data_IF_226038477772
#
_entry.id   IF_226038477772
#
_cell.length_a   1.000
_cell.length_b   1.000
_cell.length_c   1.000
_cell.angle_alpha   90.00
_cell.angle_beta   90.00
_cell.angle_gamma   90.00
#
_symmetry.space_group_name_H-M   'P 1'
#
loop_
_entity.id
_entity.type
_entity.pdbx_description
1 polymer ?
#
# COMPACT_ATOMS: atom_id res chain seq x y z
N UNK A 1 -14.43 9.83 -12.30
CA UNK A 1 -13.16 9.73 -12.09
C UNK A 1 -12.46 9.38 -13.10
N UNK A 2 -11.10 10.02 -13.67
CA UNK A 2 -10.85 9.81 -14.96
C UNK A 2 -9.84 8.50 -15.12
N UNK A 3 -9.00 8.14 -15.70
CA UNK A 3 -8.26 6.79 -16.04
C UNK A 3 -6.56 7.51 -14.86
N UNK A 4 -6.36 8.24 -14.74
CA UNK A 4 -4.96 9.07 -13.83
C UNK A 4 -5.96 8.49 -12.67
N UNK A 5 -6.76 9.54 -12.05
CA UNK A 5 -6.96 9.12 -10.82
C UNK A 5 -7.69 7.65 -10.55
N UNK A 6 -8.36 6.93 -11.24
CA UNK A 6 -8.48 5.84 -11.05
C UNK A 6 -7.29 4.73 -10.78
N UNK A 7 -6.32 4.71 -11.42
CA UNK A 7 -4.78 4.50 -11.61
C UNK A 7 -3.96 4.58 -10.10
N UNK A 8 -4.12 5.95 -10.05
CA UNK A 8 -3.97 6.44 -8.55
C UNK A 8 -4.17 5.72 -7.28
N UNK A 9 -5.89 5.75 -7.44
CA UNK A 9 -6.40 5.31 -6.18
C UNK A 9 -6.50 3.92 -6.08
N UNK A 10 -6.48 2.59 -7.10
CA UNK A 10 -5.67 1.73 -6.88
C UNK A 10 -4.43 1.40 -6.30
N UNK A 11 -3.32 2.27 -6.86
CA UNK A 11 -2.25 2.80 -6.02
C UNK A 11 -1.69 2.51 -4.95
N UNK A 12 -2.77 3.69 -4.32
CA UNK A 12 -2.58 4.04 -3.10
C UNK A 12 -3.12 2.95 -2.08
N UNK A 13 -4.19 2.55 -2.72
CA UNK A 13 -5.01 1.28 -1.70
C UNK A 13 -4.15 0.22 -1.56
N UNK A 14 -3.88 -0.03 -2.85
CA UNK A 14 -2.96 -1.49 -3.07
C UNK A 14 -1.65 -1.15 -1.42
N UNK A 15 -1.21 -0.43 -1.51
CA UNK A 15 -0.68 0.17 -0.76
C UNK A 15 -0.71 0.60 0.57
N UNK A 16 -1.99 1.00 1.05
CA UNK A 16 -2.38 0.92 2.24
C UNK A 16 -2.73 -0.17 2.43
N UNK A 17 -3.24 -1.64 1.91
CA UNK A 17 -3.52 -2.69 2.20
C UNK A 17 -2.10 -3.93 2.89
N UNK A 18 -1.24 -3.13 1.95
CA UNK A 18 -0.10 -4.07 2.03
C UNK A 18 0.82 -3.70 3.46
N UNK A 19 0.22 -2.62 3.64
CA UNK A 19 1.34 -1.97 4.83
C UNK A 19 0.91 -2.11 5.90
N UNK A 20 -0.59 -2.17 6.05
CA UNK A 20 -1.76 -2.55 7.11
C UNK A 20 -1.41 -3.99 7.34
N UNK A 21 -1.46 -5.30 6.10
CA UNK A 21 -1.27 -6.43 6.40
C UNK A 21 0.38 -6.66 7.07
N UNK A 22 1.64 -6.33 6.71
CA UNK A 22 3.00 -5.96 6.77
C UNK A 22 2.79 -5.83 8.43
N UNK A 23 2.32 -4.52 8.83
CA UNK A 23 2.23 -4.02 10.28
C UNK A 23 1.70 -4.90 11.11
N UNK A 24 0.39 -5.17 10.46
CA UNK A 24 -0.05 -6.18 11.54
C UNK A 24 -0.04 -7.71 11.96
N UNK A 25 1.00 -7.98 10.63
CA UNK A 25 2.00 -9.30 11.21
C UNK A 25 2.67 -8.90 11.85
N UNK A 26 3.35 -8.23 11.84
CA UNK A 26 4.57 -7.74 13.06
C UNK A 26 4.23 -7.68 14.24
N UNK A 27 3.15 -6.72 14.33
CA UNK A 27 2.44 -7.29 15.58
C UNK A 27 2.24 -8.46 16.17
N UNK A 28 1.46 -8.46 15.13
CA UNK A 28 0.86 -9.99 15.89
C UNK A 28 1.74 -11.42 16.47
N UNK A 29 2.95 -11.13 15.92
CA UNK A 29 4.38 -12.35 16.03
C UNK A 29 4.59 -11.50 17.72
N UNK A 30 4.78 -10.17 17.40
CA UNK A 30 5.45 -9.79 18.86
C UNK A 30 4.17 -9.87 19.91
N UNK A 31 3.18 -9.95 19.86
CA UNK A 31 2.08 -10.20 20.66
C UNK A 31 1.82 -11.22 21.10
N UNK A 32 2.24 -12.68 19.90
CA UNK A 32 2.11 -14.00 20.17
C UNK A 32 3.26 -14.24 20.95
N UNK A 33 4.33 -14.11 21.27
CA UNK A 33 5.62 -13.84 21.66
C UNK A 33 5.74 -13.07 23.17
N UNK A 34 4.87 -12.53 23.52
CA UNK A 34 4.42 -11.65 24.80
C UNK A 34 3.34 -12.90 25.43
N UNK A 35 2.55 -13.32 24.83
CA UNK A 35 1.12 -14.10 25.03
C UNK A 35 1.92 -15.59 25.78
N UNK A 36 2.83 -16.36 24.93
CA UNK A 36 3.53 -16.82 25.17
C UNK A 36 4.79 -17.20 26.41
N UNK A 37 5.32 -15.88 26.66
CA UNK A 37 6.12 -15.31 27.82
C UNK A 37 5.07 -15.38 29.29
N UNK A 38 4.06 -14.72 28.96
CA UNK A 38 2.65 -14.32 30.19
C UNK A 38 2.36 -15.67 30.68
N UNK A 39 2.40 -16.51 29.54
CA UNK A 39 1.22 -17.84 29.89
C UNK A 39 2.46 -19.03 30.27
N UNK A 40 3.58 -18.83 29.94
CA UNK A 40 4.78 -19.53 31.07
C UNK A 40 4.92 -19.21 32.36
N UNK A 41 4.68 -18.02 32.83
CA UNK A 41 5.00 -17.66 33.66
C UNK A 41 3.74 -17.88 34.33
N UNK A 42 2.24 -17.68 34.12
CA UNK A 42 1.45 -18.80 34.84
C UNK A 42 1.35 -20.02 35.29
N UNK A 43 2.06 -20.81 34.29
CA UNK A 43 2.16 -22.32 34.13
C UNK A 43 3.13 -22.99 35.18
N UNK A 44 4.48 -21.66 35.62
CA UNK A 44 5.03 -22.13 36.27
C UNK A 44 4.88 -21.82 37.65
N UNK A 45 4.01 -20.88 37.83
CA UNK A 45 3.67 -20.54 39.17
C UNK A 45 3.23 -21.31 39.89
N UNK A 46 3.71 -21.05 41.26
CA UNK A 46 3.81 -22.05 42.73
C UNK A 46 2.08 -21.98 43.15
N UNK A 47 1.43 -22.95 43.05
CA UNK A 47 0.19 -22.57 43.82
C UNK A 47 -0.30 -21.54 44.94
N UNK A 48 0.51 -21.57 45.90
CA UNK A 48 1.11 -20.87 46.73
C UNK A 48 0.17 -19.47 46.56
N UNK A 49 0.75 -18.57 45.22
CA UNK A 49 0.89 -17.16 44.43
C UNK A 49 -0.24 -17.40 43.84
N UNK A 50 -0.89 -18.26 43.46
CA UNK A 50 -1.79 -18.36 42.37
C UNK A 50 -3.05 -17.35 42.60
N UNK A 51 -3.77 -16.67 44.10
CA UNK A 51 -4.09 -15.79 44.43
C UNK A 51 -3.51 -14.27 44.43
N UNK A 52 -2.26 -14.37 44.35
CA UNK A 52 -1.16 -13.19 44.29
C UNK A 52 -2.11 -12.16 43.23
N UNK A 53 -1.18 -10.87 43.05
CA UNK A 53 -1.66 -9.84 42.75
C UNK A 53 -0.53 -9.76 41.57
N UNK A 54 0.16 -10.77 41.23
CA UNK A 54 1.16 -10.60 40.13
C UNK A 54 0.41 -12.28 39.13
N UNK A 55 0.08 -12.96 39.81
CA UNK A 55 -1.09 -13.68 38.92
C UNK A 55 -2.10 -12.58 38.43
N UNK A 56 -2.84 -12.20 39.00
CA UNK A 56 -3.87 -11.48 38.35
C UNK A 56 -3.13 -10.17 37.45
N UNK A 57 -1.92 -10.14 37.30
CA UNK A 57 -1.46 -9.09 36.36
C UNK A 57 -0.75 -9.62 35.07
N UNK A 58 -0.71 -11.49 35.22
CA UNK A 58 -0.04 -11.98 34.01
C UNK A 58 -1.73 -12.15 33.56
N UNK A 59 -2.38 -12.39 34.24
CA UNK A 59 -4.15 -12.92 33.56
C UNK A 59 -4.66 -11.90 32.63
N UNK A 60 -4.32 -10.61 33.25
CA UNK A 60 -4.73 -9.45 33.20
C UNK A 60 -4.04 -8.86 31.35
N UNK A 61 -2.90 -9.02 31.63
CA UNK A 61 -1.76 -8.98 30.31
C UNK A 61 -2.16 -9.81 29.21
N UNK A 62 -2.65 -11.18 29.59
CA UNK A 62 -2.67 -12.52 28.52
C UNK A 62 -4.07 -11.80 28.11
N UNK A 63 -5.30 -11.76 28.54
CA UNK A 63 -6.27 -11.17 28.29
C UNK A 63 -6.17 -9.93 27.72
N UNK A 64 -5.26 -8.77 27.45
CA UNK A 64 -4.90 -7.87 27.17
C UNK A 64 -4.70 -8.12 25.75
N UNK A 65 -3.17 -9.10 25.76
CA UNK A 65 -2.75 -9.54 24.50
C UNK A 65 -3.41 -10.15 23.62
N UNK A 66 -4.43 -11.32 24.20
CA UNK A 66 -5.58 -11.72 23.03
C UNK A 66 -6.49 -10.77 22.31
N UNK A 67 -6.79 -9.64 22.94
CA UNK A 67 -8.04 -8.75 22.86
C UNK A 67 -7.12 -7.69 21.46
N UNK A 68 -5.59 -7.12 21.84
CA UNK A 68 -4.93 -7.05 20.69
C UNK A 68 -4.69 -7.77 19.33
N UNK A 69 -4.44 -8.76 19.57
CA UNK A 69 -4.52 -10.31 18.68
C UNK A 69 -5.76 -10.26 17.15
N UNK A 70 -6.89 -9.99 17.92
CA UNK A 70 -7.88 -9.91 17.58
C UNK A 70 -8.19 -8.69 16.83
N UNK A 71 -7.92 -7.44 17.36
CA UNK A 71 -8.06 -6.36 16.78
C UNK A 71 -7.14 -6.24 15.50
N UNK A 72 -5.85 -6.87 15.94
CA UNK A 72 -4.53 -7.14 14.27
C UNK A 72 -5.34 -7.65 13.61
N UNK A 73 -6.22 -8.84 13.35
CA UNK A 73 -6.90 -9.37 12.66
C UNK A 73 -7.46 -8.99 11.94
N UNK A 74 -8.97 -8.09 12.80
CA UNK A 74 -9.79 -6.93 12.35
C UNK A 74 -9.46 -5.87 11.71
N UNK A 75 -8.15 -5.23 11.55
CA UNK A 75 -7.41 -4.48 10.78
C UNK A 75 -7.29 -4.49 9.52
N UNK A 76 -6.63 -5.78 9.83
CA UNK A 76 -6.32 -6.38 7.97
C UNK A 76 -7.86 -6.82 7.42
N UNK A 77 -8.63 -6.98 7.99
CA UNK A 77 -10.26 -7.39 7.37
C UNK A 77 -10.65 -5.82 7.19
N UNK A 78 -10.76 -4.78 8.11
CA UNK A 78 -11.10 -3.81 7.55
C UNK A 78 -10.08 -3.12 6.19
N UNK A 79 -8.91 -3.20 6.09
CA UNK A 79 -8.12 -2.62 5.58
C UNK A 79 -8.48 -3.39 3.95
N UNK A 80 -8.74 -4.87 3.54
CA UNK A 80 -9.18 -5.05 2.61
C UNK A 80 -10.83 -5.22 2.25
N UNK A 81 -11.80 -4.87 3.19
CA UNK A 81 -13.17 -4.26 2.93
C UNK A 81 -13.01 -2.89 2.38
N UNK A 82 -12.05 -1.93 2.42
CA UNK A 82 -11.81 -0.87 1.82
C UNK A 82 -11.40 -1.14 0.61
N UNK A 83 -10.83 -1.67 0.43
CA UNK A 83 -10.15 -2.08 -1.24
C UNK A 83 -10.84 -2.85 -1.70
N UNK A 84 -11.95 -3.41 -1.27
CA UNK A 84 -13.27 -3.87 -2.22
C UNK A 84 -14.59 -3.17 -2.10
N UNK A 85 -14.75 -1.65 -1.32
CA UNK A 85 -15.31 -0.63 -1.28
C UNK A 85 -15.17 0.10 -2.68
N UNK A 86 -13.40 -0.01 -2.73
CA UNK A 86 -13.10 0.94 -3.56
C UNK A 86 -12.88 -0.34 -5.58
N UNK A 87 -13.60 -1.22 -5.06
CA UNK A 87 -13.29 -2.31 -6.33
C UNK A 87 -11.61 -2.61 -6.67
N UNK A 88 -10.89 -2.54 -5.77
CA UNK A 88 -9.33 -2.54 -6.11
C UNK A 88 -9.50 -4.16 -6.33
N UNK A 89 -8.86 -4.83 -6.74
CA UNK A 89 -8.53 -6.01 -6.93
C UNK A 89 -6.46 -6.06 -6.32
N UNK A 90 -6.33 -5.87 -5.57
CA UNK A 90 -4.92 -5.47 -4.01
C UNK A 90 -4.15 -6.48 -4.76
N UNK A 91 -4.21 -7.94 -5.44
CA UNK A 91 -2.96 -8.49 -5.91
C UNK A 91 -2.67 -8.19 -7.36
N UNK A 92 -3.63 -7.74 -7.74
CA UNK A 92 -3.02 -7.41 -9.65
C UNK A 92 -3.19 -6.28 -9.73
N UNK A 93 -3.47 -4.63 -8.23
CA UNK A 93 -3.38 -3.50 -8.18
C UNK A 93 -4.29 -2.55 -9.26
N UNK A 94 -5.58 -3.22 -9.48
CA UNK A 94 -6.30 -2.87 -10.77
C UNK A 94 -7.97 -2.88 -10.26
N UNK A 95 -8.47 -1.78 -10.23
CA UNK A 95 -9.82 -1.42 -10.32
C UNK A 95 -10.35 -2.63 -11.33
N UNK A 96 -11.57 -3.81 -10.33
CA UNK A 96 -12.22 -4.28 -10.81
C UNK A 96 -13.16 -3.89 -12.06
N UNK A 97 -13.14 -4.71 -13.25
CA UNK A 97 -14.56 -3.77 -14.46
C UNK A 97 -15.64 -4.39 -14.16
N UNK A 98 -15.93 -4.63 -12.72
CA UNK A 98 -17.38 -5.11 -12.26
C UNK A 98 -18.45 -3.95 -12.72
N UNK A 99 -17.88 -2.46 -12.93
CA UNK A 99 -18.34 -1.14 -13.05
C UNK A 99 -19.18 -0.84 -14.51
N UNK A 100 -19.95 -1.03 -15.18
CA UNK A 100 -20.02 -1.17 -16.86
C UNK A 100 -20.15 0.74 -17.01
N UNK A 101 -18.64 0.85 -17.44
CA UNK A 101 -18.54 1.90 -17.63
C UNK A 101 -19.70 2.15 -18.94
N UNK A 102 -20.42 3.16 -19.09
CA UNK A 102 -21.21 3.62 -19.80
C UNK A 102 -20.17 3.85 -21.04
N UNK A 103 -20.15 4.18 -22.64
CA UNK A 103 -19.00 4.37 -23.86
C UNK A 103 -17.95 3.27 -23.97
N UNK A 104 -18.15 2.51 -24.15
CA UNK A 104 -17.28 1.42 -25.13
C UNK A 104 -16.11 2.97 -26.00
N UNK A 105 -15.52 3.46 -25.22
CA UNK A 105 -14.38 3.79 -26.27
C UNK A 105 -13.82 3.05 -27.19
N UNK A 106 -13.91 2.79 -28.52
CA UNK A 106 -13.20 1.42 -29.15
C UNK A 106 -11.36 1.89 -28.68
N UNK A 107 -10.64 1.09 -28.59
CA UNK A 107 -9.52 0.77 -28.37
C UNK A 107 -8.68 1.56 -29.47
N UNK A 108 -8.15 2.69 -29.69
CA UNK A 108 -7.08 2.66 -30.40
C UNK A 108 -6.02 2.00 -30.22
N UNK A 109 -6.18 1.13 -30.99
CA UNK A 109 -5.08 -0.59 -31.44
C UNK A 109 -3.66 0.62 -31.48
N UNK A 110 -2.49 1.07 -31.07
CA UNK A 110 -1.66 1.24 -30.57
C UNK A 110 -0.62 2.23 -29.31
N UNK A 111 -1.30 1.49 -28.05
CA UNK A 111 -0.09 1.61 -27.09
C UNK A 111 0.47 0.86 -27.13
N UNK A 112 1.72 0.44 -28.03
CA UNK A 112 2.83 -0.49 -27.75
C UNK A 112 3.87 0.17 -26.24
N UNK A 113 3.71 -0.65 -25.24
CA UNK A 113 4.03 -0.15 -23.83
C UNK A 113 5.76 0.07 -24.48
N UNK A 114 5.84 1.58 -24.42
CA UNK A 114 7.65 2.04 -24.97
C UNK A 114 8.32 1.57 -23.79
N UNK A 115 9.50 1.88 -24.02
CA UNK A 115 10.50 1.25 -23.59
C UNK A 115 10.90 2.03 -21.98
N UNK A 116 11.01 1.86 -21.10
CA UNK A 116 11.27 2.87 -19.69
C UNK A 116 12.91 3.50 -19.75
N UNK A 117 13.14 4.34 -19.96
CA UNK A 117 14.55 4.83 -19.75
C UNK A 117 14.61 5.83 -18.54
N UNK A 118 15.82 5.81 -17.74
CA UNK A 118 16.19 5.87 -16.57
C UNK A 118 17.08 7.55 -17.00
N UNK A 119 16.98 8.32 -16.99
CA UNK A 119 17.86 9.28 -17.21
C UNK A 119 18.44 10.18 -15.84
N UNK A 120 19.09 10.28 -15.82
CA UNK A 120 20.40 11.26 -15.00
C UNK A 120 20.84 12.26 -14.89
N UNK A 121 19.76 13.44 -14.62
CA UNK A 121 19.58 14.91 -14.92
C UNK A 121 20.13 15.90 -13.65
N UNK A 122 20.84 16.86 -14.07
CA UNK A 122 21.07 17.85 -12.71
C UNK A 122 19.68 18.37 -12.20
N UNK A 123 19.51 18.96 -10.95
CA UNK A 123 18.26 18.80 -10.21
C UNK A 123 18.19 19.81 -11.02
N UNK A 124 19.38 21.17 -11.33
CA UNK A 124 18.26 22.84 -12.06
C UNK A 124 17.95 22.32 -13.26
N UNK A 125 18.22 20.83 -14.57
CA UNK A 125 17.73 20.83 -15.50
C UNK A 125 16.17 20.60 -15.57
N UNK A 126 16.40 19.61 -14.00
CA UNK A 126 14.97 19.28 -13.88
C UNK A 126 13.58 20.23 -13.68
N UNK A 127 14.02 21.03 -12.96
CA UNK A 127 13.36 22.35 -12.21
C UNK A 127 13.11 22.82 -13.87
N UNK A 128 14.00 23.23 -14.56
CA UNK A 128 13.72 23.83 -15.78
C UNK A 128 12.84 23.31 -16.65
N UNK A 129 12.77 21.78 -16.46
CA UNK A 129 12.11 20.75 -17.86
C UNK A 129 10.35 21.04 -17.35
N UNK A 130 10.52 21.26 -15.98
CA UNK A 130 9.12 21.62 -15.49
C UNK A 130 8.46 22.52 -15.52
N UNK A 131 8.71 23.79 -15.41
CA UNK A 131 8.95 25.32 -15.60
C UNK A 131 8.23 25.02 -17.15
N UNK A 132 8.81 24.68 -18.33
CA UNK A 132 8.85 24.33 -19.54
C UNK A 132 7.66 23.52 -19.89
N UNK A 133 7.63 22.35 -19.22
CA UNK A 133 6.24 21.49 -19.17
C UNK A 133 5.20 22.34 -19.35
N UNK A 134 4.72 23.11 -18.07
CA UNK A 134 4.17 24.10 -17.70
C UNK A 134 3.62 24.93 -18.52
N UNK A 135 4.56 25.90 -18.95
CA UNK A 135 4.85 26.78 -20.28
C UNK A 135 3.81 26.44 -21.36
N UNK A 136 4.38 25.45 -21.45
CA UNK A 136 3.75 24.29 -23.27
C UNK A 136 2.75 23.53 -22.35
N UNK A 137 1.82 23.50 -21.16
CA UNK A 137 0.98 23.01 -21.15
C UNK A 137 1.05 21.15 -21.16
N UNK A 138 2.20 20.43 -21.35
CA UNK A 138 2.06 19.18 -21.55
C UNK A 138 2.93 18.80 -20.44
N UNK A 139 3.49 17.14 -20.18
CA UNK A 139 4.22 16.22 -19.15
C UNK A 139 5.92 16.56 -19.58
N UNK A 140 6.67 16.58 -18.61
CA UNK A 140 7.81 16.75 -19.03
C UNK A 140 8.42 15.36 -19.71
N UNK A 141 7.74 14.25 -19.46
CA UNK A 141 7.85 12.91 -20.29
C UNK A 141 7.76 13.27 -21.80
N UNK A 142 6.66 13.77 -22.30
CA UNK A 142 6.26 14.35 -23.62
C UNK A 142 7.21 15.62 -24.19
N UNK A 143 7.63 16.91 -23.47
CA UNK A 143 8.62 17.45 -23.83
C UNK A 143 10.22 16.91 -23.83
N UNK A 144 10.42 15.99 -23.29
CA UNK A 144 12.08 15.30 -23.46
C UNK A 144 11.95 14.25 -24.58
N UNK A 145 10.64 13.76 -24.64
CA UNK A 145 10.55 13.00 -25.92
C UNK A 145 10.81 13.56 -27.19
N UNK A 146 9.89 14.56 -27.37
CA UNK A 146 9.81 15.56 -28.26
C UNK A 146 11.16 16.08 -28.56
N UNK A 147 11.99 16.24 -27.32
CA UNK A 147 13.34 17.30 -27.52
C UNK A 147 14.58 15.83 -28.00
N UNK A 148 14.15 14.64 -27.61
CA UNK A 148 14.79 13.74 -28.39
C UNK A 148 14.49 13.71 -29.84
N UNK A 149 13.12 12.85 -29.97
CA UNK A 149 12.88 12.96 -31.43
C UNK A 149 13.20 14.22 -32.07
N UNK A 150 13.57 15.38 -31.84
CA UNK A 150 13.80 16.74 -32.47
C UNK A 150 14.97 16.33 -33.09
N UNK A 151 15.95 16.47 -31.98
CA UNK A 151 17.34 15.82 -32.11
C UNK A 151 17.75 14.74 -32.89
N UNK A 152 17.55 13.70 -33.13
CA UNK A 152 17.53 12.63 -34.01
C UNK A 152 16.59 12.44 -35.33
N UNK A 153 16.07 13.60 -35.34
CA UNK A 153 15.26 13.73 -36.75
C UNK A 153 16.55 15.04 -37.09
N UNK A 154 17.06 15.23 -36.89
CA UNK A 154 18.31 16.38 -36.96
C UNK A 154 19.47 15.81 -37.89
N UNK A 155 19.37 14.37 -38.51
CA UNK A 155 20.43 13.58 -39.11
C UNK A 155 19.80 12.86 -40.40
#
# INVERSE_FOLDING_TARGET
MNRTERNELAREVRRLVHDVKLSAEAFRAAAERLLEKENGKLADMPESLSTSRNASRCEDAVEMLDEALENANTLIDTACEIAQGCNVDVTKGRISESVPCMTSYEPCVNETKSARLQLLVRPSLLEFLRIESQSQGCSVNHLVNDTLVQAFKAH
#
